data_IF_252977021765
#
_entry.id   IF_252977021765
#
_cell.length_a   1.000
_cell.length_b   1.000
_cell.length_c   1.000
_cell.angle_alpha   90.00
_cell.angle_beta   90.00
_cell.angle_gamma   90.00
#
_symmetry.space_group_name_H-M   'P 1'
#
loop_
_entity.id
_entity.type
_entity.pdbx_description
1 polymer ?
#
# COMPACT_ATOMS: atom_id res chain seq x y z
N UNK A 1 -8.62 13.49 41.82
CA UNK A 1 -8.61 13.79 40.68
C UNK A 1 -7.28 13.26 40.28
N UNK A 2 -5.83 12.76 40.57
CA UNK A 2 -4.74 11.87 39.82
C UNK A 2 -5.00 10.75 39.24
N UNK A 3 -6.52 9.80 40.12
CA UNK A 3 -6.71 8.66 39.59
C UNK A 3 -7.29 8.49 38.14
N UNK A 4 -8.02 9.55 38.37
CA UNK A 4 -9.40 9.99 36.97
C UNK A 4 -7.90 10.45 35.79
N UNK A 5 -6.86 11.11 35.79
CA UNK A 5 -6.30 11.18 35.02
C UNK A 5 -5.18 9.69 34.46
N UNK A 6 -4.72 9.05 35.72
CA UNK A 6 -4.50 7.80 34.68
C UNK A 6 -5.28 6.64 33.62
N UNK A 7 -6.58 6.83 34.46
CA UNK A 7 -7.47 6.04 33.86
C UNK A 7 -7.45 6.66 32.44
N UNK A 8 -7.58 7.98 32.15
CA UNK A 8 -7.59 8.79 31.20
C UNK A 8 -6.39 8.17 30.11
N UNK A 9 -4.94 8.61 30.53
CA UNK A 9 -3.63 8.27 29.87
C UNK A 9 -3.92 6.85 29.27
N UNK A 10 -4.00 5.75 30.47
CA UNK A 10 -4.40 4.62 30.15
C UNK A 10 -5.31 3.93 28.99
N UNK A 11 -6.59 4.56 28.97
CA UNK A 11 -7.53 4.57 27.49
C UNK A 11 -7.18 5.49 26.61
N UNK A 12 -5.92 6.23 26.59
CA UNK A 12 -5.49 6.59 25.14
C UNK A 12 -4.35 5.97 24.91
N UNK A 13 -3.74 5.34 25.49
CA UNK A 13 -2.09 4.22 25.54
C UNK A 13 -3.13 3.18 24.55
N UNK A 14 -4.37 2.89 25.24
CA UNK A 14 -4.84 1.61 24.25
C UNK A 14 -5.35 1.46 23.09
N UNK A 15 -6.40 2.69 22.93
CA UNK A 15 -6.40 3.43 21.51
C UNK A 15 -5.60 3.79 20.55
N UNK A 16 -4.35 4.29 20.76
CA UNK A 16 -3.08 4.27 19.98
C UNK A 16 -2.36 2.96 19.35
N UNK A 17 -2.43 1.82 20.97
CA UNK A 17 -2.04 0.29 20.66
C UNK A 17 -3.07 -0.09 19.66
N UNK A 18 -3.77 -0.52 19.06
CA UNK A 18 -4.83 -0.76 19.19
C UNK A 18 -4.82 -0.80 17.44
N UNK A 19 -4.64 0.30 16.78
CA UNK A 19 -3.73 0.97 15.24
C UNK A 19 -3.08 0.03 14.61
N UNK A 20 -3.15 -1.39 14.42
CA UNK A 20 -2.16 -2.05 13.48
C UNK A 20 -1.32 -1.36 12.89
N UNK A 21 -0.61 -1.11 12.01
CA UNK A 21 0.03 -0.76 11.43
C UNK A 21 -0.77 -1.28 9.48
N UNK A 22 -1.50 -0.88 8.48
CA UNK A 22 -1.81 -1.23 7.55
C UNK A 22 -0.61 -2.07 7.05
N UNK A 23 -1.58 -3.57 6.39
CA UNK A 23 -0.20 -4.56 5.72
C UNK A 23 0.20 -4.13 4.88
N UNK A 24 -0.38 -3.51 4.08
CA UNK A 24 0.62 -2.51 2.52
C UNK A 24 1.61 -1.71 3.17
N UNK A 25 1.30 -0.44 4.34
CA UNK A 25 2.67 -0.16 4.68
C UNK A 25 3.59 -0.58 5.64
N UNK A 26 2.97 -1.46 6.22
CA UNK A 26 4.31 -2.35 7.09
C UNK A 26 5.11 -3.41 5.65
N UNK A 27 4.38 -3.69 4.52
CA UNK A 27 4.88 -4.10 3.28
C UNK A 27 6.31 -3.45 2.76
N UNK A 28 5.79 -1.81 2.56
CA UNK A 28 6.43 -0.95 1.80
C UNK A 28 7.75 -0.56 2.97
N UNK A 29 7.33 -0.57 4.03
CA UNK A 29 8.52 -0.44 4.98
C UNK A 29 10.04 -1.33 5.13
N UNK A 30 9.14 -2.62 4.72
CA UNK A 30 10.07 -3.76 4.56
C UNK A 30 11.09 -3.71 3.43
N UNK A 31 10.59 -3.11 1.91
CA UNK A 31 11.62 -2.73 0.90
C UNK A 31 12.30 -2.33 0.95
N UNK A 32 12.37 -0.90 2.09
CA UNK A 32 13.28 -0.26 2.26
C UNK A 32 13.24 1.26 1.41
N UNK A 33 13.94 2.36 1.60
CA UNK A 33 14.56 3.33 1.14
C UNK A 33 14.98 3.39 -0.13
N UNK A 34 15.28 3.98 -1.23
CA UNK A 34 15.36 4.43 -2.49
C UNK A 34 16.92 4.44 -2.36
N UNK A 35 17.66 3.39 -2.75
CA UNK A 35 19.33 3.63 -2.56
C UNK A 35 19.50 4.30 -3.98
N UNK A 36 20.82 4.65 -3.59
CA UNK A 36 21.52 6.05 -4.51
C UNK A 36 21.24 5.77 -6.21
N UNK A 37 20.89 6.51 -7.21
CA UNK A 37 20.75 6.19 -8.12
C UNK A 37 21.76 5.39 -9.03
N UNK A 38 22.96 5.42 -8.97
CA UNK A 38 24.09 4.74 -9.83
C UNK A 38 24.11 3.06 -9.18
N UNK A 39 23.25 2.88 -8.34
CA UNK A 39 23.10 1.21 -7.83
C UNK A 39 21.60 0.81 -8.55
N UNK A 40 22.07 0.60 -9.92
CA UNK A 40 20.74 -0.08 -10.54
C UNK A 40 19.95 -1.08 -10.07
N UNK A 41 21.01 -2.27 -9.39
CA UNK A 41 20.23 -3.09 -9.07
C UNK A 41 20.08 -3.31 -7.70
N UNK A 42 20.27 -2.50 -7.03
CA UNK A 42 19.35 -2.23 -5.50
C UNK A 42 18.12 -1.53 -5.75
N UNK A 43 18.13 -0.41 -6.40
CA UNK A 43 16.73 0.43 -7.11
C UNK A 43 15.79 -0.80 -7.84
N UNK A 44 15.98 -1.52 -8.61
CA UNK A 44 15.53 -2.71 -9.48
C UNK A 44 15.00 -3.90 -7.85
N UNK A 45 15.40 -4.28 -7.42
CA UNK A 45 15.28 -4.89 -5.99
C UNK A 45 14.25 -4.20 -5.06
N UNK A 46 14.39 -3.23 -4.97
CA UNK A 46 13.05 -2.35 -4.26
C UNK A 46 11.82 -1.72 -4.79
N UNK A 47 12.06 -1.65 -6.47
CA UNK A 47 10.99 -1.57 -7.49
C UNK A 47 10.22 -2.56 -7.38
N UNK A 48 11.00 -3.92 -7.10
CA UNK A 48 10.23 -5.08 -7.62
C UNK A 48 9.88 -6.10 -5.86
N UNK A 49 10.11 -5.19 -4.91
CA UNK A 49 9.33 -5.31 -3.94
C UNK A 49 8.10 -4.88 -3.60
N UNK A 50 7.94 -3.62 -3.65
CA UNK A 50 7.36 -2.33 -3.50
C UNK A 50 5.70 -2.89 -4.75
N UNK A 51 5.91 -3.63 -6.25
CA UNK A 51 5.16 -4.12 -6.94
C UNK A 51 4.78 -5.44 -6.33
N UNK A 52 5.26 -6.05 -5.58
CA UNK A 52 4.99 -7.32 -5.12
C UNK A 52 3.70 -7.00 -4.00
N UNK A 53 4.31 -5.96 -2.93
CA UNK A 53 3.44 -5.09 -1.87
C UNK A 53 2.04 -4.83 -2.30
N UNK A 54 2.11 -3.76 -3.66
CA UNK A 54 0.77 -3.22 -3.84
C UNK A 54 0.24 -4.64 -4.69
N UNK A 55 0.34 -5.66 -5.79
CA UNK A 55 -0.11 -6.44 -5.69
C UNK A 55 -0.78 -7.24 -4.41
N UNK A 56 -0.44 -8.02 -3.54
CA UNK A 56 -0.43 -8.27 -2.34
C UNK A 56 -1.60 -7.61 -2.19
N UNK A 57 -1.67 -6.07 -1.59
CA UNK A 57 -2.60 -5.34 -1.21
C UNK A 57 -3.78 -5.54 -2.10
N UNK A 58 -4.05 -5.28 -3.09
CA UNK A 58 -4.71 -5.62 -4.29
C UNK A 58 -5.83 -6.91 -4.20
N UNK A 59 -5.30 -7.98 -3.94
CA UNK A 59 -5.44 -9.59 -3.19
C UNK A 59 -6.63 -9.08 -2.75
N UNK A 60 -5.55 -8.97 -1.21
CA UNK A 60 -6.24 -8.06 0.20
C UNK A 60 -7.87 -7.60 -0.05
N UNK A 61 -7.95 -6.61 -0.99
CA UNK A 61 -9.09 -5.81 -1.23
C UNK A 61 -9.86 -6.62 -1.95
N UNK A 62 -9.63 -7.33 -2.90
CA UNK A 62 -10.66 -8.25 -3.71
C UNK A 62 -11.12 -9.15 -2.86
N UNK A 63 -10.57 -9.77 -2.35
CA UNK A 63 -10.75 -10.88 -1.51
C UNK A 63 -12.15 -9.99 -0.11
N UNK A 64 -11.49 -9.31 -0.25
CA UNK A 64 -12.85 -8.45 1.34
C UNK A 64 -13.90 -8.42 0.66
N UNK A 65 -13.95 -7.91 -0.92
CA UNK A 65 -15.22 -7.55 -1.73
C UNK A 65 -15.21 -8.70 -2.61
N UNK A 66 -16.05 -9.85 -2.98
CA UNK A 66 -15.74 -11.09 -3.28
C UNK A 66 -17.46 -10.80 -4.41
N UNK A 67 -18.44 -9.93 -3.70
CA UNK A 67 -19.60 -9.52 -4.45
C UNK A 67 -19.74 -8.32 -4.85
N UNK A 68 -18.99 -7.32 -4.46
CA UNK A 68 -19.10 -6.18 -5.14
C UNK A 68 -18.03 -5.69 -6.24
N UNK A 69 -19.18 -5.46 -7.59
CA UNK A 69 -18.58 -4.99 -8.74
C UNK A 69 -17.73 -3.39 -8.66
N UNK A 70 -18.53 -2.58 -7.51
CA UNK A 70 -18.08 -1.71 -7.61
C UNK A 70 -17.13 -1.28 -6.74
N UNK A 71 -16.87 -2.56 -5.68
CA UNK A 71 -15.45 -2.49 -4.98
C UNK A 71 -14.35 -2.66 -5.38
N UNK A 72 -14.87 -3.96 -6.18
CA UNK A 72 -13.63 -4.36 -6.95
C UNK A 72 -12.81 -3.84 -7.57
N UNK A 73 -13.63 -2.73 -8.45
CA UNK A 73 -13.59 -1.50 -8.77
C UNK A 73 -12.43 -0.15 -8.64
N UNK A 74 -12.97 -0.17 -7.34
CA UNK A 74 -11.85 0.71 -6.61
C UNK A 74 -10.71 -0.03 -5.74
N UNK A 75 -10.61 -1.23 -5.66
CA UNK A 75 -9.52 -2.20 -5.68
C UNK A 75 -8.40 -1.81 -6.89
N UNK A 76 -8.74 -1.95 -7.55
CA UNK A 76 -8.05 -2.00 -9.08
C UNK A 76 -7.31 -0.31 -9.77
N UNK A 77 -8.26 0.33 -8.74
CA UNK A 77 -7.44 1.48 -8.92
C UNK A 77 -7.39 1.83 -8.28
N UNK A 78 -7.14 1.79 -6.96
CA UNK A 78 -6.27 2.05 -5.86
C UNK A 78 -4.74 1.61 -5.81
N UNK A 79 -4.95 0.00 -6.54
CA UNK A 79 -3.30 -0.20 -6.91
C UNK A 79 -2.87 0.17 -8.06
N UNK A 80 -3.62 1.09 -8.83
CA UNK A 80 -3.37 1.73 -10.65
C UNK A 80 -2.29 2.61 -9.96
N UNK A 81 -2.73 3.79 -8.75
CA UNK A 81 -2.98 4.90 -8.51
C UNK A 81 -1.65 4.92 -7.26
N UNK A 82 -1.07 3.89 -6.75
CA UNK A 82 -0.20 3.83 -5.99
C UNK A 82 1.14 3.42 -6.69
N UNK A 83 0.91 2.36 -8.06
CA UNK A 83 1.87 1.95 -9.32
C UNK A 83 2.56 3.66 -9.42
N UNK A 84 1.39 4.61 -10.38
CA UNK A 84 1.10 5.58 -10.79
C UNK A 84 2.17 6.54 -10.27
N UNK A 85 1.81 6.76 -8.52
CA UNK A 85 2.47 7.76 -7.72
C UNK A 85 3.97 7.43 -7.87
N UNK A 86 4.46 6.37 -7.99
CA UNK A 86 5.91 5.74 -7.86
C UNK A 86 6.48 5.73 -9.21
N UNK A 87 5.83 6.39 -10.14
CA UNK A 87 6.33 6.81 -11.17
C UNK A 87 7.15 8.24 -11.75
N UNK A 88 6.40 9.02 -10.55
CA UNK A 88 6.39 10.39 -10.71
C UNK A 88 6.19 10.83 -12.42
N UNK A 89 6.94 11.35 -12.72
CA UNK A 89 6.52 11.72 -14.13
C UNK A 89 6.95 11.01 -15.50
N UNK A 90 7.61 9.93 -15.30
CA UNK A 90 7.88 8.65 -16.19
C UNK A 90 6.79 8.17 -16.77
N UNK A 91 6.69 8.89 -18.13
CA UNK A 91 5.33 8.31 -18.95
C UNK A 91 5.31 6.76 -19.19
N UNK A 92 6.59 6.31 -19.46
CA UNK A 92 6.19 4.95 -20.17
C UNK A 92 5.77 3.86 -18.43
N UNK A 93 6.67 4.24 -17.10
CA UNK A 93 5.91 3.58 -15.88
C UNK A 93 4.33 3.27 -15.96
N UNK A 94 4.20 5.11 -16.48
CA UNK A 94 2.50 5.29 -16.05
C UNK A 94 1.59 4.28 -16.74
N UNK A 95 2.48 4.07 -17.98
CA UNK A 95 1.56 3.06 -19.02
C UNK A 95 1.55 2.13 -19.09
N UNK A 96 2.84 1.54 -18.25
CA UNK A 96 2.84 -0.04 -17.78
C UNK A 96 2.08 -0.12 -16.82
N UNK A 97 1.90 0.67 -15.50
CA UNK A 97 1.18 0.79 -14.29
C UNK A 97 -0.66 0.50 -14.63
N UNK A 98 -1.37 1.43 -15.55
CA UNK A 98 -2.17 1.30 -16.03
C UNK A 98 -2.51 0.39 -16.83
N UNK A 99 -1.77 -0.31 -17.70
CA UNK A 99 -1.96 -1.97 -18.25
C UNK A 99 -1.60 -2.94 -17.12
N UNK A 100 -0.92 -3.24 -16.71
CA UNK A 100 -1.02 -4.27 -15.09
C UNK A 100 -1.76 -3.77 -13.96
N UNK A 101 -2.74 -3.05 -14.13
CA UNK A 101 -3.65 -2.95 -13.26
C UNK A 101 -5.24 -2.29 -13.74
N UNK A 102 -5.16 -2.56 -15.34
CA UNK A 102 -6.82 -2.74 -15.42
C UNK A 102 -7.25 -4.04 -15.27
N UNK A 103 -8.97 -3.53 -14.84
CA UNK A 103 -9.52 -5.25 -13.91
C UNK A 103 -10.12 -5.88 -15.47
N UNK A 104 -9.97 -7.01 -14.69
CA UNK A 104 -10.26 -8.53 -16.07
C UNK A 104 -12.10 -7.42 -16.87
N UNK A 105 -12.07 -8.34 -17.51
CA UNK A 105 -13.30 -8.14 -18.20
C UNK A 105 -14.33 -8.72 -17.97
N UNK A 106 -15.11 -8.27 -17.57
CA UNK A 106 -16.64 -8.84 -16.60
C UNK A 106 -17.46 -9.60 -17.18
#
# INVERSE_FOLDING_TARGET
MVICVMFITIGLLEVVLTRSIPPYELCMERCGEDPPRREVWRFRRVEMCRDRCNREERIRCLAAHPNSKREKRKCWKAARDRCIERCGNYLGCIQICRQINTPPAQ
#
